data_IF_640132241953
#
_entry.id   IF_640132241953
#
_cell.length_a   1.000
_cell.length_b   1.000
_cell.length_c   1.000
_cell.angle_alpha   90.00
_cell.angle_beta   90.00
_cell.angle_gamma   90.00
#
_symmetry.space_group_name_H-M   'P 1'
#
loop_
_entity.id
_entity.type
_entity.pdbx_description
1 polymer ?
#
# COMPACT_ATOMS: atom_id res chain seq x y z
N UNK A 1 -25.77 -57.46 -39.00
CA UNK A 1 -26.21 -56.60 -38.27
C UNK A 1 -25.54 -56.75 -36.90
N UNK A 2 -24.81 -55.62 -36.66
CA UNK A 2 -24.55 -54.18 -36.40
C UNK A 2 -24.89 -54.52 -34.90
N UNK A 3 -24.06 -54.33 -33.68
CA UNK A 3 -24.01 -53.29 -33.32
C UNK A 3 -22.44 -53.11 -32.45
N UNK A 4 -21.19 -51.92 -33.02
CA UNK A 4 -20.65 -51.76 -32.24
C UNK A 4 -20.52 -50.75 -31.58
N UNK A 5 -20.80 -50.94 -30.26
CA UNK A 5 -20.60 -49.66 -29.28
C UNK A 5 -19.80 -48.82 -29.28
N UNK A 6 -19.14 -47.97 -30.12
CA UNK A 6 -18.12 -46.97 -30.14
C UNK A 6 -18.28 -46.13 -28.48
N UNK A 7 -17.75 -46.57 -27.62
CA UNK A 7 -17.18 -45.95 -26.57
C UNK A 7 -16.08 -45.27 -26.93
N UNK A 8 -16.00 -43.70 -27.39
CA UNK A 8 -14.51 -43.24 -27.35
C UNK A 8 -14.26 -42.88 -25.97
N UNK A 9 -13.20 -43.79 -25.42
CA UNK A 9 -12.73 -42.92 -24.19
C UNK A 9 -11.96 -41.69 -24.46
N UNK A 10 -12.73 -40.87 -23.48
CA UNK A 10 -11.79 -39.54 -23.30
C UNK A 10 -10.53 -38.97 -23.46
N UNK A 11 -9.89 -38.34 -24.69
CA UNK A 11 -8.96 -37.72 -24.85
C UNK A 11 -9.02 -36.71 -23.54
N UNK A 12 -8.41 -36.76 -22.30
CA UNK A 12 -8.12 -36.48 -21.36
C UNK A 12 -6.65 -35.36 -21.70
N UNK A 13 -7.02 -34.36 -21.81
CA UNK A 13 -6.32 -33.48 -21.61
C UNK A 13 -5.55 -32.86 -20.58
N UNK A 14 -4.13 -33.14 -20.57
CA UNK A 14 -3.68 -33.21 -19.24
C UNK A 14 -3.21 -31.86 -19.59
N UNK A 15 -3.35 -30.42 -18.21
CA UNK A 15 -2.80 -29.21 -18.26
C UNK A 15 -1.68 -29.46 -17.20
N UNK A 16 -0.64 -29.02 -16.88
CA UNK A 16 0.33 -28.55 -16.28
C UNK A 16 0.60 -26.89 -15.88
N UNK A 17 0.01 -26.77 -14.84
CA UNK A 17 0.41 -25.05 -14.51
C UNK A 17 1.58 -25.02 -13.74
N UNK A 18 2.74 -24.20 -14.31
CA UNK A 18 4.37 -24.22 -14.57
C UNK A 18 4.53 -23.05 -13.71
N UNK A 19 5.29 -22.91 -12.60
CA UNK A 19 5.72 -21.27 -12.54
C UNK A 19 7.23 -21.02 -12.82
N UNK A 20 7.36 -21.84 -14.19
CA UNK A 20 8.91 -21.46 -15.06
C UNK A 20 10.10 -22.50 -14.57
N UNK A 21 10.85 -22.04 -15.49
CA UNK A 21 12.43 -23.24 -15.85
C UNK A 21 12.44 -24.12 -15.61
N UNK A 22 13.47 -25.07 -14.26
CA UNK A 22 13.41 -25.93 -14.38
C UNK A 22 12.09 -27.41 -14.57
N UNK A 23 11.41 -26.67 -14.11
CA UNK A 23 9.94 -27.58 -13.56
C UNK A 23 9.16 -27.61 -15.08
N UNK A 24 9.10 -26.28 -16.15
CA UNK A 24 8.81 -26.52 -17.57
C UNK A 24 9.30 -27.37 -18.15
N UNK A 25 10.72 -27.93 -18.10
CA UNK A 25 11.63 -28.64 -19.07
C UNK A 25 11.41 -29.71 -18.22
N UNK A 26 11.51 -30.39 -16.70
CA UNK A 26 10.79 -31.88 -16.58
C UNK A 26 9.23 -32.25 -16.27
N UNK A 27 8.39 -30.67 -16.80
CA UNK A 27 7.11 -31.35 -17.59
C UNK A 27 7.46 -31.69 -19.21
N UNK A 28 7.86 -30.87 -19.78
CA UNK A 28 7.89 -31.72 -20.82
C UNK A 28 8.66 -32.95 -21.62
N UNK A 29 9.52 -33.44 -20.31
CA UNK A 29 10.02 -34.61 -20.43
C UNK A 29 9.66 -35.92 -20.23
N UNK A 30 8.45 -35.31 -18.61
CA UNK A 30 7.56 -36.42 -18.19
C UNK A 30 6.03 -36.09 -18.73
N UNK A 31 5.95 -35.89 -19.54
CA UNK A 31 4.42 -35.60 -19.73
C UNK A 31 4.18 -34.91 -21.35
N UNK A 32 4.76 -35.09 -22.08
CA UNK A 32 4.38 -34.52 -23.41
C UNK A 32 3.42 -33.82 -23.54
N UNK A 33 2.79 -34.27 -23.86
CA UNK A 33 1.22 -35.01 -24.40
C UNK A 33 0.07 -34.05 -24.01
N UNK A 34 0.73 -33.02 -22.61
CA UNK A 34 0.22 -32.30 -21.40
C UNK A 34 0.45 -30.76 -22.10
N UNK A 35 -0.44 -29.71 -22.08
CA UNK A 35 -0.57 -29.05 -22.20
C UNK A 35 -0.08 -27.95 -21.36
N UNK A 36 1.02 -27.13 -21.61
CA UNK A 36 1.88 -26.47 -20.10
C UNK A 36 0.46 -24.71 -20.65
N UNK A 37 0.50 -24.31 -19.18
CA UNK A 37 0.12 -23.18 -19.02
C UNK A 37 0.69 -22.43 -17.91
N UNK A 38 1.08 -21.09 -18.14
CA UNK A 38 1.85 -20.29 -16.88
C UNK A 38 0.33 -19.82 -15.72
N UNK A 39 0.90 -19.91 -14.69
CA UNK A 39 -0.30 -19.68 -13.89
C UNK A 39 -0.25 -17.86 -13.62
N UNK A 40 -1.28 -17.13 -13.51
CA UNK A 40 -2.25 -16.76 -13.98
C UNK A 40 -1.41 -15.31 -12.57
N UNK A 41 -1.52 -16.27 -11.63
CA UNK A 41 -0.96 -15.37 -10.13
C UNK A 41 0.25 -15.29 -9.92
N UNK A 42 0.89 -15.62 -11.07
CA UNK A 42 2.63 -15.24 -11.02
C UNK A 42 2.94 -14.02 -12.29
N UNK A 43 2.27 -14.23 -13.06
CA UNK A 43 2.03 -13.27 -14.62
C UNK A 43 1.61 -11.86 -13.79
N UNK A 44 0.44 -11.92 -12.93
CA UNK A 44 0.45 -10.45 -11.91
C UNK A 44 1.53 -10.37 -11.21
N UNK A 45 1.88 -10.80 -10.61
CA UNK A 45 3.03 -10.82 -9.36
C UNK A 45 3.86 -9.88 -9.65
N UNK A 46 4.53 -10.80 -11.49
CA UNK A 46 6.14 -10.20 -11.63
C UNK A 46 5.98 -9.11 -12.32
N UNK A 47 4.11 -9.17 -13.22
CA UNK A 47 4.02 -7.35 -13.78
C UNK A 47 3.59 -6.54 -12.56
N UNK A 48 3.45 -6.66 -11.55
CA UNK A 48 4.19 -5.54 -9.99
C UNK A 48 4.95 -5.37 -9.92
N UNK A 49 5.81 -6.57 -9.64
CA UNK A 49 7.09 -6.29 -9.57
C UNK A 49 7.87 -5.44 -10.16
N UNK A 50 7.81 -5.91 -11.48
CA UNK A 50 8.84 -4.92 -12.66
C UNK A 50 7.99 -3.46 -12.28
N UNK A 51 6.65 -3.08 -12.38
CA UNK A 51 6.44 -1.69 -11.77
C UNK A 51 6.58 -0.92 -10.50
N UNK A 52 6.75 -2.03 -9.95
CA UNK A 52 7.29 -1.70 -8.55
C UNK A 52 8.86 -0.93 -9.28
N UNK A 53 9.34 -1.47 -9.60
CA UNK A 53 10.97 -0.43 -10.27
C UNK A 53 10.69 0.70 -10.82
N UNK A 54 9.63 0.69 -11.54
CA UNK A 54 9.21 1.87 -12.57
C UNK A 54 8.82 3.03 -11.67
N UNK A 55 8.30 2.46 -10.55
CA UNK A 55 8.15 3.49 -9.18
C UNK A 55 8.98 3.81 -8.81
N UNK A 56 10.06 2.80 -8.00
CA UNK A 56 11.00 3.11 -7.58
C UNK A 56 12.32 4.12 -8.21
N UNK A 57 12.43 3.97 -9.35
CA UNK A 57 12.91 4.95 -10.30
C UNK A 57 12.48 6.38 -10.03
N UNK A 58 11.25 6.40 -10.03
CA UNK A 58 10.41 7.83 -10.55
C UNK A 58 10.02 8.43 -8.77
N UNK A 59 10.51 7.77 -7.54
CA UNK A 59 10.08 8.92 -6.32
C UNK A 59 9.66 10.24 -6.27
N UNK A 60 10.55 11.23 -6.76
CA UNK A 60 10.04 12.14 -6.55
C UNK A 60 8.59 12.68 -7.81
N UNK A 61 8.55 11.91 -8.79
CA UNK A 61 6.95 11.86 -9.56
C UNK A 61 6.04 11.51 -8.07
N UNK A 62 6.35 10.70 -7.67
CA UNK A 62 5.07 10.38 -6.54
C UNK A 62 5.16 11.54 -5.16
N UNK A 63 5.85 12.15 -5.37
CA UNK A 63 6.24 13.20 -4.11
C UNK A 63 5.16 14.47 -4.60
N UNK A 64 5.91 14.76 -5.93
CA UNK A 64 5.09 15.83 -6.89
C UNK A 64 3.70 15.91 -7.11
N UNK A 65 3.00 14.42 -7.50
CA UNK A 65 1.97 14.36 -7.73
C UNK A 65 1.00 14.61 -6.42
N UNK A 66 1.61 14.28 -5.18
CA UNK A 66 1.13 14.78 -3.92
C UNK A 66 0.96 16.02 -3.58
N UNK A 67 1.93 16.67 -3.87
CA UNK A 67 2.02 17.89 -3.55
C UNK A 67 1.23 18.92 -4.34
N UNK A 68 0.87 18.27 -5.91
CA UNK A 68 0.27 19.31 -6.95
C UNK A 68 -1.18 19.01 -6.05
N UNK A 69 -2.03 17.66 -6.00
CA UNK A 69 -3.30 17.27 -5.28
C UNK A 69 -3.44 18.17 -3.85
N UNK A 70 -2.51 18.11 -3.02
CA UNK A 70 -2.41 18.99 -1.96
C UNK A 70 -2.15 20.66 -2.51
N UNK A 71 -2.04 21.10 -3.26
CA UNK A 71 -2.37 22.49 -3.59
C UNK A 71 -3.40 22.88 -4.07
N UNK A 72 -4.12 21.63 -4.90
CA UNK A 72 -5.15 22.04 -5.60
C UNK A 72 -6.82 22.12 -4.71
N UNK A 73 -6.06 21.56 -3.70
CA UNK A 73 -6.83 21.45 -2.65
C UNK A 73 -6.85 22.83 -1.43
N UNK A 74 -5.95 24.02 -1.77
CA UNK A 74 -5.61 24.87 -0.97
C UNK A 74 -6.77 26.03 -1.20
N UNK A 75 -7.76 26.17 -0.81
CA UNK A 75 -8.78 27.18 -0.76
C UNK A 75 -8.39 27.25 0.49
N UNK A 76 -7.69 28.63 0.59
CA UNK A 76 -7.75 29.46 1.49
C UNK A 76 -7.49 29.70 3.17
N UNK A 77 -7.55 28.77 3.63
CA UNK A 77 -7.38 28.47 5.12
C UNK A 77 -6.51 27.93 5.78
N UNK A 78 -6.35 28.03 6.88
CA UNK A 78 -5.28 27.38 7.92
C UNK A 78 -5.31 26.06 8.37
N UNK A 79 -4.66 24.62 8.41
CA UNK A 79 -4.56 23.83 8.15
C UNK A 79 -4.97 23.43 10.01
N UNK A 80 -5.52 22.49 10.77
CA UNK A 80 -5.74 22.15 12.01
C UNK A 80 -4.21 21.72 12.75
N UNK A 81 -4.57 22.00 14.15
CA UNK A 81 -3.13 21.83 14.94
C UNK A 81 -3.38 20.15 14.94
N UNK A 82 -2.20 19.62 13.93
CA UNK A 82 -2.10 17.98 14.59
C UNK A 82 -2.32 17.79 15.90
N UNK A 83 -3.32 16.95 15.94
CA UNK A 83 -3.67 16.37 17.32
C UNK A 83 -2.83 15.45 17.75
N UNK A 84 -1.76 15.72 18.70
CA UNK A 84 -1.05 14.85 19.36
C UNK A 84 -1.84 13.83 20.52
N UNK A 85 -2.41 13.06 20.56
CA UNK A 85 -1.43 11.93 21.45
C UNK A 85 -1.09 12.30 22.37
N UNK A 86 -1.88 11.76 23.54
CA UNK A 86 -1.81 12.24 24.95
C UNK A 86 -0.76 11.48 25.29
N UNK A 87 -0.13 11.93 24.92
CA UNK A 87 1.70 11.89 25.56
C UNK A 87 2.68 13.21 25.35
N UNK A 88 3.16 13.79 26.59
CA UNK A 88 3.95 14.35 26.69
C UNK A 88 4.91 14.73 25.69
N UNK A 89 4.39 15.98 24.83
CA UNK A 89 5.11 16.50 23.43
C UNK A 89 6.61 17.38 23.53
N UNK A 90 6.60 17.52 24.72
CA UNK A 90 8.13 18.29 24.69
C UNK A 90 9.15 17.41 25.08
N UNK A 91 9.33 15.84 25.28
CA UNK A 91 10.06 14.79 25.79
C UNK A 91 9.98 14.11 24.51
N UNK A 92 8.89 13.60 24.01
CA UNK A 92 9.39 13.21 23.24
C UNK A 92 9.78 13.52 21.37
N UNK A 93 9.35 14.61 21.10
CA UNK A 93 9.51 15.53 20.46
C UNK A 93 11.33 15.86 20.48
N UNK A 94 11.74 16.70 21.28
CA UNK A 94 13.12 16.24 21.77
C UNK A 94 14.03 14.77 21.62
N UNK A 95 13.76 13.86 21.60
CA UNK A 95 13.69 12.72 21.50
C UNK A 95 14.04 12.12 20.11
N UNK A 96 12.75 12.58 19.42
CA UNK A 96 12.84 12.60 18.09
C UNK A 96 14.16 12.78 17.07
N UNK A 97 14.22 14.52 17.76
CA UNK A 97 15.04 15.50 17.07
C UNK A 97 16.45 14.80 17.31
N UNK A 98 16.95 14.46 18.60
CA UNK A 98 17.98 13.87 18.85
C UNK A 98 18.22 12.63 18.32
N UNK A 99 17.09 11.84 17.45
CA UNK A 99 17.23 10.59 17.02
C UNK A 99 17.62 10.70 15.72
N UNK A 100 16.89 11.67 14.90
CA UNK A 100 16.70 11.82 13.94
C UNK A 100 18.57 12.73 13.71
N UNK A 101 19.22 13.88 14.33
CA UNK A 101 20.44 13.78 13.94
C UNK A 101 21.49 13.20 14.10
N UNK A 102 21.51 11.64 14.75
CA UNK A 102 22.11 11.09 15.17
C UNK A 102 22.31 9.96 13.76
N UNK A 103 20.34 9.69 12.76
CA UNK A 103 20.71 9.20 11.77
C UNK A 103 21.14 9.92 10.75
N UNK A 104 21.32 11.49 10.64
CA UNK A 104 22.08 12.60 9.94
C UNK A 104 23.06 12.37 9.60
N UNK A 105 23.72 12.41 11.46
CA UNK A 105 25.34 12.50 11.28
C UNK A 105 25.84 10.85 11.15
N UNK A 106 25.44 9.62 11.18
CA UNK A 106 26.03 8.45 10.64
C UNK A 106 26.07 8.33 9.70
N UNK A 107 24.69 8.68 8.46
CA UNK A 107 24.82 9.10 6.95
C UNK A 107 26.02 10.18 6.63
N UNK A 108 25.92 11.39 7.05
CA UNK A 108 27.53 11.75 6.82
C UNK A 108 28.61 11.25 6.79
N UNK A 109 28.93 10.60 8.39
CA UNK A 109 29.69 9.70 8.58
C UNK A 109 30.16 8.53 7.51
N UNK A 110 29.60 8.01 7.11
CA UNK A 110 29.64 6.58 6.64
C UNK A 110 29.93 7.34 4.86
N UNK A 111 29.24 8.46 4.14
CA UNK A 111 29.65 8.81 3.13
C UNK A 111 31.04 9.58 3.00
N UNK A 112 31.77 10.20 3.91
CA UNK A 112 32.59 10.38 4.05
C UNK A 112 33.69 9.62 4.33
N UNK A 113 33.55 8.31 4.76
CA UNK A 113 34.76 7.55 4.85
C UNK A 113 34.78 7.04 3.79
N UNK A 114 33.35 6.69 2.48
CA UNK A 114 33.60 6.01 1.83
C UNK A 114 34.06 6.86 0.16
N UNK A 115 34.18 8.18 0.55
CA UNK A 115 34.77 9.29 -0.35
C UNK A 115 36.52 8.92 -0.31
N UNK A 116 36.82 8.46 1.22
CA UNK A 116 38.15 8.49 1.44
C UNK A 116 38.48 7.17 1.22
N UNK A 117 38.01 6.45 0.44
CA UNK A 117 37.71 4.88 -0.48
C UNK A 117 38.05 3.98 0.65
N UNK A 118 37.92 4.31 1.84
CA UNK A 118 37.96 2.83 3.21
C UNK A 118 37.27 2.09 2.76
N UNK A 119 37.67 0.93 2.83
CA UNK A 119 36.98 -0.64 2.67
C UNK A 119 35.50 -0.75 3.95
N UNK A 120 34.45 -1.10 3.21
CA UNK A 120 33.29 -1.15 3.47
C UNK A 120 33.32 -2.15 4.77
N UNK A 121 34.20 -3.21 5.10
CA UNK A 121 34.42 -3.63 6.64
C UNK A 121 34.95 -2.76 7.83
N UNK A 122 35.80 -1.86 7.45
CA UNK A 122 36.58 -0.69 7.94
C UNK A 122 35.38 -0.13 8.27
N UNK A 123 34.50 0.68 7.54
CA UNK A 123 33.46 1.84 7.52
C UNK A 123 32.71 1.25 8.96
N UNK A 124 32.15 -0.11 8.42
CA UNK A 124 31.42 -0.77 9.71
C UNK A 124 31.63 -0.59 10.66
N UNK A 125 33.15 -1.17 11.10
CA UNK A 125 34.36 -1.21 12.48
C UNK A 125 34.26 0.26 12.58
N UNK A 126 34.41 1.31 12.56
CA UNK A 126 34.11 2.45 12.81
C UNK A 126 33.05 3.12 13.17
N UNK A 127 32.40 3.10 12.82
CA UNK A 127 31.03 3.37 12.62
C UNK A 127 30.04 2.60 13.55
N UNK A 128 30.18 1.50 14.32
CA UNK A 128 29.90 0.91 15.28
C UNK A 128 28.37 -0.04 14.38
N UNK A 129 28.37 0.10 13.06
CA UNK A 129 27.32 -0.44 12.50
C UNK A 129 27.32 -1.79 11.38
N UNK A 130 26.05 -2.39 11.35
CA UNK A 130 26.70 -3.50 10.36
C UNK A 130 27.13 -3.06 9.03
N UNK A 131 27.85 -4.21 8.37
CA UNK A 131 27.39 -3.77 6.93
C UNK A 131 26.80 -3.66 6.09
N UNK A 132 25.27 -4.10 6.57
CA UNK A 132 24.12 -3.98 5.44
C UNK A 132 23.52 -3.16 5.76
N UNK A 133 23.92 -2.25 6.96
CA UNK A 133 23.83 -0.64 7.34
C UNK A 133 24.44 0.48 6.45
N UNK A 134 25.75 -0.24 6.37
CA UNK A 134 26.80 1.17 5.55
C UNK A 134 26.08 0.46 4.12
N UNK A 135 26.09 -0.48 3.49
CA UNK A 135 25.58 -0.66 2.02
C UNK A 135 24.05 0.12 2.16
N UNK A 136 23.67 -0.36 3.14
CA UNK A 136 21.95 0.49 3.01
C UNK A 136 22.31 2.36 2.81
N UNK A 137 22.65 2.65 3.74
CA UNK A 137 23.58 4.36 4.08
C UNK A 137 24.20 4.54 2.51
N UNK A 138 25.01 4.09 1.99
CA UNK A 138 25.87 4.26 0.93
C UNK A 138 24.89 3.88 -0.67
N UNK A 139 23.92 3.34 -0.77
CA UNK A 139 22.75 3.49 -1.46
C UNK A 139 22.13 5.12 -1.29
N UNK A 140 21.18 5.55 -0.31
CA UNK A 140 20.69 6.22 -0.23
C UNK A 140 21.49 7.74 -0.82
N UNK A 141 20.36 8.04 -2.09
CA UNK A 141 20.76 9.65 -2.55
C UNK A 141 21.11 10.69 -1.20
N UNK A 142 20.24 10.81 -0.62
CA UNK A 142 19.81 12.05 0.95
C UNK A 142 20.09 11.24 2.28
N UNK A 143 20.34 12.25 3.34
CA UNK A 143 20.21 11.40 4.46
C UNK A 143 18.64 10.80 4.79
N UNK A 144 18.61 9.91 5.82
CA UNK A 144 17.19 9.36 6.10
C UNK A 144 16.15 10.49 6.97
N UNK A 145 14.85 10.48 6.33
CA UNK A 145 14.34 11.22 6.32
C UNK A 145 13.69 11.02 8.01
N UNK A 146 13.20 11.12 8.73
CA UNK A 146 12.55 11.92 10.36
C UNK A 146 11.74 10.41 10.29
N UNK A 147 11.41 9.44 10.98
CA UNK A 147 10.54 8.09 11.19
C UNK A 147 9.41 8.96 11.84
N UNK A 148 8.14 9.29 11.12
CA UNK A 148 7.07 9.71 11.92
C UNK A 148 6.33 8.20 12.10
N UNK A 149 6.62 8.06 13.70
CA UNK A 149 5.68 7.15 14.15
C UNK A 149 4.07 7.02 14.22
N UNK A 150 3.55 6.24 13.18
CA UNK A 150 2.10 6.53 13.18
C UNK A 150 1.23 6.00 14.34
N UNK A 151 0.99 6.77 15.46
CA UNK A 151 0.28 6.44 16.41
C UNK A 151 -1.27 5.83 15.01
N UNK A 152 -1.49 4.67 15.72
CA UNK A 152 -2.31 4.20 15.15
C UNK A 152 -4.39 4.21 15.91
N UNK A 153 -4.05 4.26 16.80
CA UNK A 153 -5.25 4.66 17.65
C UNK A 153 -5.67 6.31 17.30
N UNK A 154 -7.38 6.49 17.19
CA UNK A 154 -7.28 7.62 17.19
C UNK A 154 -7.38 7.94 18.65
N UNK A 155 -7.08 9.07 18.37
CA UNK A 155 -6.77 10.00 20.19
C UNK A 155 -8.50 10.43 20.37
N UNK A 156 -7.99 10.21 21.98
CA UNK A 156 -9.65 10.52 22.54
C UNK A 156 -10.19 11.71 22.09
N UNK A 157 -9.75 13.00 21.57
CA UNK A 157 -10.47 13.81 21.10
C UNK A 157 -10.54 13.70 19.68
N UNK A 158 -10.39 12.86 18.64
CA UNK A 158 -10.37 12.94 17.18
C UNK A 158 -12.26 13.12 16.83
N UNK A 159 -13.06 12.65 17.47
CA UNK A 159 -14.08 12.23 17.55
C UNK A 159 -15.33 13.61 17.36
N UNK A 160 -14.74 14.60 18.01
CA UNK A 160 -15.55 16.08 18.93
C UNK A 160 -14.50 17.21 18.19
N UNK A 161 -13.43 16.78 17.46
CA UNK A 161 -12.42 17.94 16.95
C UNK A 161 -13.03 18.45 16.19
N UNK A 162 -14.45 17.96 15.20
CA UNK A 162 -15.24 19.14 14.72
C UNK A 162 -15.98 20.39 14.90
N UNK A 163 -16.63 19.66 16.44
CA UNK A 163 -17.50 20.38 16.66
C UNK A 163 -16.50 21.44 17.69
N UNK A 164 -15.44 21.06 18.11
CA UNK A 164 -14.75 22.12 18.77
C UNK A 164 -14.01 23.51 17.91
N UNK A 165 -14.07 22.70 16.37
CA UNK A 165 -13.57 23.31 15.67
C UNK A 165 -14.35 24.87 15.07
N UNK A 166 -15.91 24.50 14.87
CA UNK A 166 -17.00 24.65 14.54
C UNK A 166 -17.11 25.68 16.01
N UNK A 167 -17.50 25.73 16.72
CA UNK A 167 -17.80 26.74 18.32
C UNK A 167 -16.83 27.68 17.74
N UNK A 168 -14.93 27.01 17.91
CA UNK A 168 -13.83 28.04 18.00
C UNK A 168 -13.98 29.59 16.56
N UNK A 169 -14.23 28.85 15.12
CA UNK A 169 -15.10 29.63 14.61
C UNK A 169 -15.96 30.40 14.88
N UNK A 170 -16.84 30.25 15.44
CA UNK A 170 -18.13 30.75 15.83
C UNK A 170 -17.59 31.96 16.88
N UNK A 171 -16.27 31.51 17.56
CA UNK A 171 -16.21 33.02 18.09
C UNK A 171 -15.95 32.43 19.86
N UNK A 172 -16.33 31.30 19.93
CA UNK A 172 -16.31 31.13 21.54
C UNK A 172 -15.16 30.13 21.28
N UNK A 173 -14.28 30.83 23.02
CA UNK A 173 -12.89 30.84 23.51
C UNK A 173 -12.89 29.84 24.79
N UNK A 174 -14.44 29.82 25.40
CA UNK A 174 -14.22 29.02 27.02
C UNK A 174 -14.05 27.63 26.51
N UNK A 175 -13.22 27.11 27.02
CA UNK A 175 -13.34 25.45 27.09
C UNK A 175 -13.99 24.92 28.06
N UNK A 176 -14.65 25.24 28.83
CA UNK A 176 -15.69 24.41 29.94
C UNK A 176 -17.06 24.76 29.45
N UNK A 177 -16.92 25.86 28.48
CA UNK A 177 -18.37 25.93 27.61
C UNK A 177 -18.53 24.82 26.67
N UNK A 178 -17.50 24.78 25.80
CA UNK A 178 -17.46 23.42 24.82
C UNK A 178 -17.49 22.24 25.47
N UNK A 179 -16.89 22.36 26.74
CA UNK A 179 -16.84 20.97 27.74
C UNK A 179 -18.35 20.20 27.90
N UNK A 180 -19.04 21.24 28.49
CA UNK A 180 -20.45 20.99 28.80
C UNK A 180 -21.00 21.12 27.28
N UNK A 181 -21.27 21.75 26.36
CA UNK A 181 -21.59 20.89 25.08
C UNK A 181 -21.56 19.92 24.63
N UNK A 182 -20.40 19.59 24.55
CA UNK A 182 -20.10 18.26 24.60
C UNK A 182 -20.78 17.16 25.28
N UNK A 183 -20.83 17.07 26.26
CA UNK A 183 -21.66 15.72 27.52
C UNK A 183 -22.94 15.90 26.91
N UNK A 184 -23.53 16.92 26.80
CA UNK A 184 -24.99 17.25 26.28
C UNK A 184 -25.00 16.60 24.76
N UNK A 185 -24.36 16.40 24.03
CA UNK A 185 -24.23 15.95 22.66
C UNK A 185 -23.79 14.32 22.98
N UNK A 186 -23.76 14.04 24.14
CA UNK A 186 -23.82 12.55 24.50
C UNK A 186 -22.24 11.99 24.62
N UNK A 187 -20.77 12.87 24.40
CA UNK A 187 -19.79 12.33 24.39
C UNK A 187 -19.18 12.59 26.00
N UNK A 188 -18.05 11.88 25.86
CA UNK A 188 -17.38 11.64 27.42
C UNK A 188 -16.19 11.97 27.48
N UNK A 189 -16.08 13.49 27.11
CA UNK A 189 -14.78 14.16 26.98
C UNK A 189 -13.95 14.38 28.47
N UNK A 190 -12.76 14.46 28.26
CA UNK A 190 -12.04 14.48 29.51
C UNK A 190 -11.56 15.79 29.12
N UNK A 191 -11.94 16.66 30.27
CA UNK A 191 -11.46 18.00 30.82
C UNK A 191 -9.35 18.44 30.30
N UNK A 192 -9.01 17.48 30.87
CA UNK A 192 -7.94 17.73 30.40
C UNK A 192 -7.41 17.45 28.72
N UNK A 193 -8.48 16.99 28.99
CA UNK A 193 -7.89 16.53 26.98
C UNK A 193 -8.52 18.33 26.10
N UNK A 194 -9.81 18.41 26.45
CA UNK A 194 -10.46 19.57 25.91
C UNK A 194 -9.34 21.02 25.85
N UNK A 195 -8.83 21.05 27.48
CA UNK A 195 -8.36 22.17 27.62
C UNK A 195 -7.02 22.23 27.05
N UNK A 196 -6.28 21.07 26.91
CA UNK A 196 -5.01 21.38 25.64
C UNK A 196 -5.44 21.70 24.40
N UNK A 197 -6.17 20.74 23.82
CA UNK A 197 -6.78 20.94 22.23
C UNK A 197 -7.05 22.57 22.20
N UNK A 198 -7.72 23.47 23.39
CA UNK A 198 -8.17 24.90 23.38
C UNK A 198 -6.77 25.53 23.43
N UNK A 199 -6.11 25.25 24.66
CA UNK A 199 -4.68 26.00 24.78
C UNK A 199 -3.91 26.57 23.34
N UNK A 200 -4.03 25.17 22.70
CA UNK A 200 -2.97 24.57 21.52
C UNK A 200 -3.29 25.68 20.29
N UNK A 201 -4.87 25.92 20.18
CA UNK A 201 -5.49 26.76 19.65
C UNK A 201 -5.74 28.42 19.69
N UNK A 202 -5.12 28.70 20.97
CA UNK A 202 -4.81 29.90 21.40
C UNK A 202 -3.32 30.30 21.06
N UNK A 203 -2.42 29.50 20.94
CA UNK A 203 -0.96 29.35 20.90
C UNK A 203 -0.91 29.61 19.37
N UNK A 204 -1.41 28.94 18.85
CA UNK A 204 -1.44 28.78 17.18
C UNK A 204 -1.96 29.78 16.33
N UNK A 205 -3.23 30.65 17.16
CA UNK A 205 -3.67 31.93 17.01
C UNK A 205 -2.95 33.24 17.31
N UNK A 206 -1.53 32.71 18.18
CA UNK A 206 -0.76 34.16 18.36
C UNK A 206 -1.53 34.87 19.33
N UNK A 207 -2.86 34.76 19.87
CA UNK A 207 -3.72 35.51 21.02
C UNK A 207 -3.13 35.04 22.10
N UNK A 208 -2.47 35.83 23.22
CA UNK A 208 -2.26 35.03 24.65
C UNK A 208 -3.23 35.87 25.09
N UNK A 209 -3.89 35.51 26.04
CA UNK A 209 -5.20 35.69 26.86
C UNK A 209 -5.58 37.19 26.68
N UNK A 210 -6.33 37.72 26.04
CA UNK A 210 -7.20 38.51 25.80
C UNK A 210 -8.73 38.21 25.84
N UNK A 211 -9.34 38.68 26.83
CA UNK A 211 -10.97 38.27 27.13
C UNK A 211 -11.54 39.07 26.70
N UNK A 212 -11.51 39.99 25.30
CA UNK A 212 -12.14 40.82 24.90
C UNK A 212 -12.66 40.42 23.29
N UNK A 213 -13.56 40.12 23.00
CA UNK A 213 -14.38 39.78 21.73
C UNK A 213 -14.00 40.71 20.56
N UNK A 214 -12.90 40.18 20.22
CA UNK A 214 -12.24 40.72 18.62
C UNK A 214 -13.40 40.13 17.30
N UNK A 215 -14.04 40.75 16.32
CA UNK A 215 -14.51 39.92 15.55
C UNK A 215 -13.33 39.11 14.44
N UNK A 216 -14.01 38.20 14.00
CA UNK A 216 -12.77 37.01 13.40
C UNK A 216 -12.78 36.89 12.19
N UNK A 217 -12.22 36.46 11.62
CA UNK A 217 -12.01 35.96 9.95
C UNK A 217 -11.63 34.54 10.49
N UNK A 218 -12.00 33.86 9.52
CA UNK A 218 -12.50 32.32 9.74
C UNK A 218 -11.12 31.55 9.25
N UNK A 219 -10.55 30.97 10.76
CA UNK A 219 -9.59 30.70 10.62
C UNK A 219 -8.73 29.36 10.27
N UNK A 220 -9.89 28.00 10.94
CA UNK A 220 -9.70 26.57 10.66
C UNK A 220 -10.92 26.04 9.93
N UNK A 221 -10.38 25.23 8.73
CA UNK A 221 -11.58 24.26 8.50
C UNK A 221 -10.65 22.56 8.85
N UNK A 222 -11.43 21.53 8.62
CA UNK A 222 -11.37 20.53 9.12
C UNK A 222 -10.22 20.10 7.94
N UNK A 223 -9.35 19.41 9.04
CA UNK A 223 -7.90 18.79 7.96
C UNK A 223 -8.92 17.72 7.16
N UNK A 224 -8.38 18.18 5.46
CA UNK A 224 -8.74 17.23 4.31
C UNK A 224 -7.36 16.11 4.67
N UNK A 225 -7.77 15.18 4.75
CA UNK A 225 -6.76 13.79 5.38
C UNK A 225 -5.14 13.97 4.07
N UNK A 226 -4.31 14.75 4.40
CA UNK A 226 -3.23 14.66 4.26
C UNK A 226 -2.84 13.53 3.73
N UNK A 227 -3.26 12.91 2.77
CA UNK A 227 -2.35 11.73 2.40
C UNK A 227 -0.97 12.17 2.10
N UNK A 228 -0.24 10.61 2.55
CA UNK A 228 1.12 10.87 1.95
C UNK A 228 1.39 10.44 0.60
N UNK A 229 2.28 11.22 0.21
CA UNK A 229 2.47 10.21 -1.24
C UNK A 229 2.04 9.24 -1.15
N UNK A 230 1.81 7.72 -2.30
CA UNK A 230 2.02 6.74 -2.46
C UNK A 230 3.29 6.14 -2.31
N UNK A 231 3.08 4.86 -1.86
CA UNK A 231 4.65 4.20 -1.69
C UNK A 231 4.77 3.95 -3.16
N UNK A 232 5.67 3.17 -3.90
CA UNK A 232 5.72 2.76 -5.73
C UNK A 232 4.91 1.25 -5.24
N UNK A 233 4.96 0.64 -4.43
CA UNK A 233 3.96 -0.17 -4.65
C UNK A 233 2.57 -0.35 -4.14
N UNK A 234 1.95 0.69 -3.72
CA UNK A 234 0.77 1.66 -3.61
C UNK A 234 0.56 1.68 -5.27
N UNK A 235 1.49 2.25 -5.69
CA UNK A 235 0.94 3.05 -6.78
C UNK A 235 0.86 1.68 -8.15
N UNK A 236 1.99 0.82 -8.12
CA UNK A 236 2.12 -0.11 -8.70
C UNK A 236 0.36 -1.38 -8.35
N UNK A 237 -0.08 -1.19 -7.33
CA UNK A 237 -0.92 -1.84 -7.19
C UNK A 237 -2.32 -1.33 -8.07
N UNK A 238 -2.28 0.13 -7.86
CA UNK A 238 -3.21 0.88 -8.14
C UNK A 238 -3.81 0.52 -9.61
N UNK A 239 -2.60 0.47 -10.31
CA UNK A 239 -2.42 0.09 -11.72
C UNK A 239 -2.80 -1.14 -12.49
N UNK A 240 -2.63 -2.17 -11.17
CA UNK A 240 -3.42 -3.32 -11.55
C UNK A 240 -4.60 -3.95 -11.34
N UNK A 241 -5.59 -2.59 -9.99
CA UNK A 241 -6.57 -2.78 -9.77
C UNK A 241 -7.48 -2.48 -10.90
N UNK A 242 -8.97 -3.07 -10.88
CA UNK A 242 -9.95 -2.76 -11.66
C UNK A 242 -9.94 -1.43 -11.13
N UNK A 243 -10.69 -0.63 -12.20
CA UNK A 243 -11.34 0.98 -12.31
C UNK A 243 -12.42 0.98 -11.21
N UNK A 244 -13.22 -0.02 -11.07
CA UNK A 244 -14.73 -0.18 -10.05
C UNK A 244 -14.24 -0.39 -9.23
N UNK A 245 -13.10 -0.88 -8.72
CA UNK A 245 -12.84 -0.99 -6.96
C UNK A 245 -11.91 0.16 -6.31
N UNK A 246 -11.63 1.00 -6.69
CA UNK A 246 -10.48 2.49 -6.66
C UNK A 246 -11.57 3.23 -5.78
N UNK A 247 -11.30 4.17 -5.08
CA UNK A 247 -11.73 5.22 -4.30
C UNK A 247 -11.46 6.13 -5.23
N UNK A 248 -12.60 7.10 -5.20
CA UNK A 248 -12.52 8.15 -6.13
C UNK A 248 -11.63 9.64 -5.92
N UNK A 249 -10.70 9.51 -5.08
CA UNK A 249 -9.18 10.22 -4.51
C UNK A 249 -8.02 8.87 -5.44
N UNK A 250 -8.10 8.08 -5.50
CA UNK A 250 -7.28 7.00 -6.31
C UNK A 250 -7.43 7.11 -7.70
N UNK A 251 -8.74 7.16 -8.16
CA UNK A 251 -8.82 7.90 -9.27
C UNK A 251 -7.81 9.33 -10.03
N UNK A 252 -7.93 9.80 -9.04
CA UNK A 252 -7.84 11.86 -9.48
C UNK A 252 -6.26 11.67 -8.88
N UNK A 253 -5.66 10.64 -8.26
CA UNK A 253 -4.26 10.74 -8.32
C UNK A 253 -3.64 10.22 -9.43
N UNK A 254 -4.30 9.19 -9.63
CA UNK A 254 -3.75 8.49 -10.83
C UNK A 254 -4.00 9.01 -12.30
N UNK A 255 -5.08 10.04 -12.80
CA UNK A 255 -4.92 11.03 -13.36
C UNK A 255 -4.20 12.15 -13.62
N UNK A 256 -3.84 12.47 -12.67
CA UNK A 256 -2.84 13.63 -12.00
C UNK A 256 -1.33 13.36 -12.59
N UNK A 257 -1.32 11.50 -11.72
CA UNK A 257 0.37 11.48 -12.01
C UNK A 257 0.17 10.78 -13.99
N UNK A 258 -0.36 10.53 -14.22
CA UNK A 258 -0.58 10.20 -15.81
C UNK A 258 -0.14 11.43 -16.53
N UNK A 259 -1.07 12.60 -15.80
CA UNK A 259 -0.58 14.15 -16.60
C UNK A 259 0.58 14.57 -16.28
N UNK A 260 1.40 14.31 -15.42
CA UNK A 260 2.79 14.71 -15.12
C UNK A 260 3.99 14.22 -16.31
N UNK A 261 3.87 12.77 -16.58
CA UNK A 261 4.65 11.71 -17.08
C UNK A 261 3.99 11.14 -18.35
N UNK A 262 4.45 11.55 -19.46
CA UNK A 262 3.59 10.97 -20.50
C UNK A 262 4.24 9.14 -20.56
N UNK A 263 5.43 8.96 -19.80
CA UNK A 263 6.04 7.64 -19.94
C UNK A 263 5.36 6.78 -18.96
N UNK A 264 4.51 6.98 -17.91
CA UNK A 264 3.68 6.77 -16.46
C UNK A 264 2.48 6.50 -17.24
N UNK A 265 1.60 7.54 -18.09
CA UNK A 265 0.66 6.96 -19.23
C UNK A 265 0.49 6.31 -19.91
N UNK A 266 1.44 6.11 -20.65
CA UNK A 266 1.81 5.05 -21.81
C UNK A 266 1.97 3.70 -20.81
N UNK A 267 2.94 3.66 -20.02
CA UNK A 267 2.65 2.52 -18.62
C UNK A 267 1.30 2.05 -18.39
N UNK A 268 0.73 3.29 -18.06
CA UNK A 268 -0.71 2.74 -17.24
C UNK A 268 -1.31 1.81 -18.77
N UNK A 269 -1.60 2.73 -19.89
CA UNK A 269 -1.83 2.19 -20.99
C UNK A 269 -1.80 0.60 -21.18
N UNK A 270 -0.46 0.33 -20.99
CA UNK A 270 0.16 -1.11 -21.75
C UNK A 270 -0.47 -1.98 -20.55
N UNK A 271 0.07 -1.68 -19.16
CA UNK A 271 -0.64 -2.22 -18.00
C UNK A 271 -2.19 -2.92 -17.94
N UNK A 272 -2.96 -1.24 -18.43
CA UNK A 272 -4.55 -2.13 -18.66
C UNK A 272 -5.11 -2.92 -19.46
N UNK A 273 -4.08 -2.55 -20.69
CA UNK A 273 -4.57 -3.85 -21.61
C UNK A 273 -4.19 -5.52 -21.50
N UNK A 274 -2.69 -5.65 -20.98
CA UNK A 274 -2.73 -6.68 -20.23
C UNK A 274 -3.44 -7.72 -19.32
N UNK A 275 -3.81 -6.23 -18.13
CA UNK A 275 -5.03 -7.35 -17.07
C UNK A 275 -6.04 -7.45 -17.63
N UNK A 276 -6.41 -6.62 -19.08
CA UNK A 276 -7.71 -6.75 -19.80
C UNK A 276 -7.46 -8.03 -20.39
N UNK A 277 -6.49 -8.83 -20.46
CA UNK A 277 -6.52 -9.86 -21.82
C UNK A 277 -6.08 -10.75 -20.63
N UNK A 278 -5.27 -10.74 -19.06
CA UNK A 278 -5.51 -11.76 -18.27
C UNK A 278 -6.71 -11.74 -17.59
N UNK A 279 -7.72 -10.51 -18.08
CA UNK A 279 -9.13 -11.31 -16.84
C UNK A 279 -10.22 -11.90 -18.01
N UNK A 280 -9.75 -11.39 -19.18
CA UNK A 280 -11.01 -11.85 -20.34
C UNK A 280 -10.38 -13.03 -20.73
N UNK A 281 -9.01 -13.91 -20.47
CA UNK A 281 -8.91 -14.33 -21.29
C UNK A 281 -8.52 -14.46 -22.34
N UNK A 282 -8.02 -13.68 -23.09
CA UNK A 282 -7.81 -13.06 -24.28
C UNK A 282 -6.39 -13.24 -24.94
N UNK A 283 -5.75 -14.58 -24.49
CA UNK A 283 -4.21 -14.73 -24.85
C UNK A 283 -4.17 -14.60 -26.41
N UNK A 284 -5.01 -14.22 -27.08
CA UNK A 284 -4.68 -14.06 -28.98
C UNK A 284 -4.39 -13.04 -28.91
N UNK A 285 -4.05 -11.74 -28.29
CA UNK A 285 -3.79 -10.48 -27.86
C UNK A 285 -2.03 -10.28 -27.54
N UNK A 286 -1.91 -11.30 -27.17
CA UNK A 286 -0.69 -11.38 -26.62
C UNK A 286 0.55 -10.96 -27.53
N UNK A 287 0.32 -11.35 -28.83
CA UNK A 287 1.87 -11.53 -29.35
C UNK A 287 1.82 -9.42 -30.02
N UNK A 288 0.76 -8.99 -30.11
CA UNK A 288 0.60 -7.74 -30.61
C UNK A 288 0.71 -6.50 -29.18
N UNK A 289 0.63 -6.94 -28.01
CA UNK A 289 1.19 -6.56 -26.90
C UNK A 289 2.27 -6.80 -26.45
N UNK A 290 2.95 -7.79 -26.69
CA UNK A 290 4.76 -7.86 -26.97
C UNK A 290 5.28 -6.93 -27.68
N UNK A 291 5.01 -6.65 -29.17
CA UNK A 291 5.64 -5.97 -30.04
C UNK A 291 5.37 -4.49 -29.61
N UNK A 292 4.14 -4.00 -29.13
CA UNK A 292 3.92 -2.79 -28.65
C UNK A 292 4.70 -2.08 -27.21
N UNK A 293 5.11 -3.27 -26.65
CA UNK A 293 5.94 -3.08 -25.00
C UNK A 293 7.36 -2.58 -25.72
N UNK A 294 7.80 -3.24 -26.25
CA UNK A 294 9.06 -3.79 -26.89
C UNK A 294 9.42 -2.04 -27.61
N UNK A 295 8.69 -1.87 -28.47
CA UNK A 295 8.61 -0.53 -28.93
C UNK A 295 8.60 0.64 -27.89
N UNK A 296 7.76 0.74 -27.33
CA UNK A 296 6.86 1.94 -26.43
C UNK A 296 6.91 2.05 -24.65
N UNK A 297 7.34 0.46 -24.64
CA UNK A 297 7.13 0.01 -23.43
C UNK A 297 8.85 0.98 -22.27
N UNK A 298 8.43 0.90 -20.95
CA UNK A 298 9.35 1.91 -20.30
C UNK A 298 10.55 0.52 -19.94
N UNK A 299 11.89 0.41 -19.84
CA UNK A 299 12.89 -0.74 -19.59
C UNK A 299 12.05 -1.65 -18.52
N UNK A 300 11.81 -1.67 -17.73
CA UNK A 300 11.39 -2.43 -16.55
C UNK A 300 10.07 -3.53 -17.40
N UNK A 301 9.18 -2.74 -17.90
CA UNK A 301 8.14 -3.51 -18.88
C UNK A 301 8.60 -4.49 -19.76
N UNK A 302 9.08 -3.81 -20.51
CA UNK A 302 10.35 -4.72 -21.59
C UNK A 302 11.12 -5.92 -21.19
N UNK A 303 11.56 -5.75 -20.04
CA UNK A 303 12.08 -6.82 -19.34
C UNK A 303 10.98 -7.91 -18.78
N UNK A 304 9.93 -7.66 -18.58
CA UNK A 304 8.82 -8.76 -18.32
C UNK A 304 8.34 -8.70 -19.34
N UNK A 305 7.96 -8.24 -20.64
CA UNK A 305 8.02 -8.76 -21.59
C UNK A 305 9.02 -9.80 -22.40
N UNK A 306 9.94 -9.65 -21.93
CA UNK A 306 11.19 -10.72 -22.91
C UNK A 306 10.91 -11.83 -21.78
N UNK A 307 10.41 -11.66 -20.61
CA UNK A 307 10.32 -12.88 -20.13
C UNK A 307 9.16 -13.88 -20.48
N UNK A 308 8.65 -13.13 -21.02
CA UNK A 308 6.91 -13.84 -21.33
C UNK A 308 7.24 -14.40 -22.77
N UNK A 309 8.23 -13.81 -23.76
CA UNK A 309 8.54 -13.76 -24.94
C UNK A 309 9.02 -15.68 -24.73
N UNK A 310 9.78 -15.64 -23.41
CA UNK A 310 10.45 -16.90 -22.90
C UNK A 310 9.49 -18.29 -23.09
N UNK A 311 8.68 -18.44 -22.32
CA UNK A 311 7.58 -19.01 -22.38
C UNK A 311 6.32 -18.87 -23.00
N UNK A 312 6.20 -18.26 -24.30
CA UNK A 312 5.07 -17.54 -24.82
C UNK A 312 4.04 -18.44 -25.14
N UNK A 313 3.81 -19.81 -25.26
CA UNK A 313 2.76 -20.72 -25.99
C UNK A 313 2.44 -21.17 -24.19
N UNK A 314 3.26 -21.02 -23.30
CA UNK A 314 2.93 -21.57 -21.60
C UNK A 314 1.91 -20.18 -21.61
N UNK A 315 2.52 -18.73 -21.56
CA UNK A 315 1.60 -17.89 -21.12
C UNK A 315 0.56 -17.62 -22.16
N UNK A 316 0.37 -17.75 -23.76
CA UNK A 316 -0.87 -17.26 -24.29
C UNK A 316 -1.84 -18.37 -23.41
N UNK A 317 -1.18 -19.78 -23.57
CA UNK A 317 -2.19 -21.13 -22.87
C UNK A 317 -2.93 -20.55 -21.45
N UNK A 318 -2.06 -19.63 -20.26
CA UNK A 318 -2.37 -19.28 -19.25
C UNK A 318 -3.33 -17.88 -19.04
N UNK A 319 -3.27 -17.63 -20.36
CA UNK A 319 -4.06 -16.71 -20.73
C UNK A 319 -5.30 -16.86 -21.89
N UNK A 320 -5.51 -18.01 -21.76
CA UNK A 320 -6.81 -18.87 -22.94
C UNK A 320 -7.55 -19.56 -22.45
N UNK A 321 -7.16 -20.42 -21.38
CA UNK A 321 -7.81 -21.46 -20.69
C UNK A 321 -8.07 -20.96 -19.14
N UNK A 322 -9.63 -21.27 -18.94
CA UNK A 322 -10.17 -20.71 -17.57
C UNK A 322 -9.76 -21.30 -16.17
N UNK A 323 -8.39 -22.53 -16.98
CA UNK A 323 -8.20 -23.41 -15.70
C UNK A 323 -6.52 -22.08 -14.81
N UNK A 324 -6.50 -22.16 -13.50
CA UNK A 324 -5.43 -21.49 -12.79
C UNK A 324 -5.24 -22.36 -11.72
N UNK A 325 -4.06 -22.32 -11.08
CA UNK A 325 -3.47 -22.73 -9.74
C UNK A 325 -3.85 -21.66 -8.69
N UNK A 326 -4.43 -20.34 -8.27
CA UNK A 326 -4.13 -19.28 -7.87
C UNK A 326 -4.85 -19.79 -6.52
N UNK A 327 -5.71 -20.18 -6.64
CA UNK A 327 -6.72 -20.55 -5.62
C UNK A 327 -6.56 -21.68 -4.95
N UNK A 328 -5.43 -22.49 -5.16
CA UNK A 328 -4.94 -23.52 -4.83
C UNK A 328 -4.24 -23.13 -4.15
N UNK A 329 -3.28 -22.77 -4.89
CA UNK A 329 -1.53 -22.13 -4.14
C UNK A 329 -1.73 -21.58 -2.86
N UNK A 330 -2.95 -20.73 -2.97
CA UNK A 330 -3.25 -19.82 -1.87
C UNK A 330 -4.09 -20.83 -0.39
N UNK A 331 -4.55 -22.15 -0.90
CA UNK A 331 -4.84 -22.83 0.44
C UNK A 331 -3.76 -23.79 0.44
N UNK A 332 -2.87 -24.26 -0.43
CA UNK A 332 -1.22 -24.78 0.05
C UNK A 332 -0.40 -23.97 0.86
N UNK A 333 -0.44 -22.84 0.43
CA UNK A 333 0.30 -21.84 1.43
C UNK A 333 -0.31 -21.49 2.93
N UNK A 334 -1.64 -21.28 3.28
CA UNK A 334 -2.41 -21.68 3.75
C UNK A 334 -1.96 -22.91 4.94
N UNK A 335 -1.96 -24.27 4.26
CA UNK A 335 -1.78 -25.53 4.87
C UNK A 335 0.24 -25.26 5.18
N UNK A 336 0.97 -24.95 4.44
CA UNK A 336 2.01 -24.74 4.89
C UNK A 336 2.38 -23.87 6.26
N UNK A 337 1.74 -22.71 6.40
CA UNK A 337 2.13 -21.92 7.22
C UNK A 337 1.53 -22.82 8.39
N UNK A 338 -0.09 -23.49 8.26
CA UNK A 338 -0.54 -24.27 9.84
C UNK A 338 0.59 -25.34 10.04
N UNK A 339 1.49 -26.20 9.24
CA UNK A 339 2.27 -26.97 8.99
C UNK A 339 3.58 -26.29 9.74
N UNK A 340 3.89 -25.15 9.58
CA UNK A 340 4.84 -24.62 10.16
C UNK A 340 4.82 -24.00 11.54
N UNK A 341 3.52 -23.53 11.77
CA UNK A 341 3.05 -23.14 13.24
C UNK A 341 2.84 -24.20 13.81
N UNK A 342 2.90 -25.82 13.44
CA UNK A 342 2.99 -26.76 14.27
C UNK A 342 4.48 -27.38 14.42
N UNK A 343 5.87 -26.83 13.89
CA UNK A 343 7.18 -27.04 13.80
C UNK A 343 7.30 -28.71 12.75
N UNK A 344 6.03 -28.53 11.75
CA UNK A 344 6.36 -29.67 11.18
C UNK A 344 5.53 -31.15 11.81
N UNK A 345 5.12 -31.56 13.44
CA UNK A 345 5.09 -32.24 13.90
C UNK A 345 3.05 -32.60 14.08
N UNK A 346 2.57 -31.76 13.52
CA UNK A 346 0.90 -31.90 13.01
C UNK A 346 0.90 -33.29 12.42
N UNK A 347 0.03 -34.42 13.01
CA UNK A 347 -0.30 -35.17 12.04
C UNK A 347 -1.64 -34.44 11.23
N UNK A 348 -2.10 -35.80 10.19
CA UNK A 348 -3.19 -35.69 9.22
C UNK A 348 -4.40 -35.02 10.54
N UNK A 349 -4.89 -35.62 11.39
CA UNK A 349 -5.80 -35.49 11.90
C UNK A 349 -5.94 -34.21 12.96
N UNK A 350 -4.49 -33.41 12.88
CA UNK A 350 -4.78 -32.15 13.86
C UNK A 350 -4.57 -31.49 12.60
N UNK A 351 -4.08 -31.46 11.47
CA UNK A 351 -4.14 -30.69 10.61
C UNK A 351 -5.58 -30.12 10.06
N UNK A 352 -5.90 -31.19 9.69
CA UNK A 352 -7.82 -31.40 9.33
C UNK A 352 -8.34 -30.88 10.19
N UNK A 353 -8.26 -30.80 11.63
CA UNK A 353 -8.78 -29.90 12.72
C UNK A 353 -8.34 -28.70 12.29
N UNK A 354 -7.25 -28.27 12.39
CA UNK A 354 -7.10 -26.61 12.13
C UNK A 354 -7.25 -25.62 10.63
N UNK A 355 -7.44 -27.10 10.29
CA UNK A 355 -8.07 -26.56 9.02
C UNK A 355 -9.66 -25.77 8.57
N UNK A 356 -10.45 -27.09 9.38
CA UNK A 356 -11.72 -27.21 9.11
C UNK A 356 -12.51 -25.98 10.17
N UNK A 357 -11.57 -26.47 11.54
CA UNK A 357 -12.20 -25.78 12.90
C UNK A 357 -11.79 -24.29 13.14
N UNK A 358 -11.08 -23.93 11.54
CA UNK A 358 -10.55 -22.44 12.26
C UNK A 358 -12.08 -21.33 12.06
N UNK A 359 -12.11 -20.62 12.88
CA UNK A 359 -12.97 -20.03 13.26
C UNK A 359 -12.69 -18.44 11.48
N UNK A 360 -13.85 -18.75 10.89
CA UNK A 360 -13.56 -17.49 9.94
C UNK A 360 -13.65 -16.37 10.26
N UNK A 361 -13.12 -15.38 10.52
CA UNK A 361 -12.98 -14.10 10.46
C UNK A 361 -13.99 -13.18 9.91
N UNK A 362 -15.33 -13.79 9.40
CA UNK A 362 -16.02 -12.93 8.94
C UNK A 362 -16.78 -12.02 9.70
N UNK A 363 -16.88 -11.68 11.13
CA UNK A 363 -17.33 -11.27 12.03
C UNK A 363 -16.87 -10.04 11.86
N UNK A 364 -15.75 -9.34 11.33
CA UNK A 364 -15.36 -7.79 11.31
C UNK A 364 -16.13 -7.05 10.65
N UNK A 365 -16.49 -7.85 9.36
CA UNK A 365 -17.85 -6.55 8.80
C UNK A 365 -18.96 -6.61 9.20
N UNK A 366 -19.49 -7.61 9.93
CA UNK A 366 -20.76 -7.90 10.47
C UNK A 366 -21.25 -7.17 11.19
N UNK A 367 -19.89 -7.37 12.39
CA UNK A 367 -19.99 -6.25 13.30
C UNK A 367 -20.05 -4.68 12.94
N UNK A 368 -19.45 -3.98 12.23
CA UNK A 368 -19.73 -2.68 11.21
C UNK A 368 -21.28 -2.60 11.16
N UNK A 369 -21.66 -3.72 10.60
CA UNK A 369 -23.10 -3.63 9.67
C UNK A 369 -24.06 -3.33 10.72
N UNK A 370 -23.33 -4.21 11.98
CA UNK A 370 -24.61 -4.57 13.68
C UNK A 370 -24.92 -2.73 13.82
N UNK A 371 -23.10 -2.18 13.90
CA UNK A 371 -23.44 -1.06 14.92
C UNK A 371 -23.88 0.37 13.95
N UNK A 372 -23.96 0.07 12.67
CA UNK A 372 -24.52 0.92 11.83
C UNK A 372 -26.39 0.95 11.76
N UNK A 373 -26.59 -0.24 12.08
CA UNK A 373 -28.40 -0.05 12.21
C UNK A 373 -28.81 -0.12 13.51
N UNK A 374 -28.04 -0.24 14.78
CA UNK A 374 -28.41 0.14 15.67
C UNK A 374 -28.24 1.68 15.94
N UNK A 375 -27.24 2.15 15.34
CA UNK A 375 -26.99 4.02 15.09
C UNK A 375 -28.21 4.56 14.43
N UNK A 376 -28.92 3.80 13.52
CA UNK A 376 -30.13 4.33 12.77
C UNK A 376 -31.47 4.48 13.38
N UNK A 377 -31.61 3.46 14.27
CA UNK A 377 -32.25 3.16 15.20
C UNK A 377 -32.46 3.81 16.78
N UNK A 378 -31.35 4.71 16.93
CA UNK A 378 -31.61 5.69 18.22
C UNK A 378 -31.53 6.88 17.65
#
# INVERSE_FOLDING_TARGET
RKEVLNLSFNLVSYIFIIQGGSFAQGAKLGAPQAIQSADRWHLGKNLLDALEQVFLNRRELLKQTQQLIAQSEENTLRALPVTVGITLGSKQDCNSEKRQAHYVEMYQRIQGLHSKKVDIANIARQVGSSRRTVYRYLHMKSPPEPAVIQHIEPKAVEPYVPYLLQRWNEGCRNAEQMLRELKEMGYSPSRSSVGRFITRLRHDSGKARSFKSEKTETIYQQSVQKHRPLSPLQVARLFLSKVEKRKEWEKQYLEKLCAIDSEVAQTYEQVQEFMVMLRQLEGNGLGEWLKKVKVLGVKELQAFAKGLEKDYEAVKTGLSLKWNNGGSEGQINRLKLLKRQTYGQAGFELMRRRVLHREVKVERKQRKKKKAVTEKAA
#
